data_IF_225457707999
#
_entry.id   IF_225457707999
#
_cell.length_a   1.000
_cell.length_b   1.000
_cell.length_c   1.000
_cell.angle_alpha   90.00
_cell.angle_beta   90.00
_cell.angle_gamma   90.00
#
_symmetry.space_group_name_H-M   'P 1'
#
loop_
_entity.id
_entity.type
_entity.pdbx_description
1 polymer ?
#
# COMPACT_ATOMS: atom_id res chain seq x y z
N UNK A 1 11.02 -4.17 -21.58
CA UNK A 1 10.16 -2.63 -22.07
C UNK A 1 8.96 -2.32 -21.17
N UNK A 2 7.98 -3.84 -20.84
CA UNK A 2 7.43 -3.55 -19.76
C UNK A 2 7.75 -3.06 -18.50
N UNK A 3 9.25 -3.72 -17.89
CA UNK A 3 9.69 -3.09 -16.95
C UNK A 3 9.96 -1.63 -16.59
N UNK A 4 10.22 -1.12 -17.88
CA UNK A 4 10.66 0.69 -17.96
C UNK A 4 9.29 1.24 -17.39
N UNK A 5 7.74 0.38 -17.78
CA UNK A 5 7.08 1.52 -17.22
C UNK A 5 6.11 1.23 -15.86
N UNK A 6 6.19 -0.02 -16.09
CA UNK A 6 5.79 -0.93 -14.43
C UNK A 6 6.81 -0.55 -13.39
N UNK A 7 8.09 -0.31 -13.82
CA UNK A 7 8.93 0.32 -12.27
C UNK A 7 8.83 1.88 -13.07
N UNK A 8 8.43 2.81 -13.39
CA UNK A 8 8.67 4.25 -13.48
C UNK A 8 7.77 4.83 -12.62
N UNK A 9 8.26 5.63 -11.77
CA UNK A 9 8.43 6.59 -10.92
C UNK A 9 7.12 7.31 -11.13
N UNK A 10 6.84 8.06 -12.17
CA UNK A 10 5.76 9.22 -12.53
C UNK A 10 4.65 8.22 -12.95
N UNK A 11 4.86 7.09 -13.97
CA UNK A 11 3.78 6.09 -13.56
C UNK A 11 3.47 5.61 -12.52
N UNK A 12 3.75 5.54 -10.94
CA UNK A 12 3.71 4.65 -10.01
C UNK A 12 3.01 5.73 -8.83
N UNK A 13 3.21 6.93 -9.79
CA UNK A 13 2.59 8.19 -8.54
C UNK A 13 1.46 8.63 -9.76
N UNK A 14 1.37 8.57 -10.86
CA UNK A 14 0.40 8.42 -11.61
C UNK A 14 -1.18 7.52 -11.34
N UNK A 15 -0.35 6.21 -11.05
CA UNK A 15 -1.66 4.91 -10.66
C UNK A 15 -2.33 5.24 -9.28
N UNK A 16 -1.06 5.88 -8.09
CA UNK A 16 -1.45 6.31 -6.92
C UNK A 16 -2.36 6.87 -6.46
N UNK A 17 -1.92 8.41 -7.56
CA UNK A 17 -3.06 9.45 -7.65
C UNK A 17 -4.25 8.93 -7.65
N UNK A 18 -4.42 8.37 -9.17
CA UNK A 18 -5.86 7.81 -9.79
C UNK A 18 -6.96 7.57 -8.81
N UNK A 19 -6.33 6.11 -8.08
CA UNK A 19 -6.93 5.03 -7.43
C UNK A 19 -6.89 6.06 -5.92
N UNK A 20 -6.42 7.09 -5.45
CA UNK A 20 -7.03 8.05 -4.59
C UNK A 20 -8.35 8.47 -5.03
N UNK A 21 -7.94 9.32 -6.52
CA UNK A 21 -9.52 10.07 -7.02
C UNK A 21 -10.34 9.11 -7.22
N UNK A 22 -9.92 7.90 -7.69
CA UNK A 22 -11.22 6.57 -7.48
C UNK A 22 -11.98 6.36 -6.30
N UNK A 23 -11.14 6.35 -5.37
CA UNK A 23 -11.61 5.62 -4.32
C UNK A 23 -12.49 7.01 -3.29
N UNK A 24 -12.08 8.45 -3.60
CA UNK A 24 -12.65 9.35 -3.28
C UNK A 24 -14.14 9.69 -3.72
N UNK A 25 -14.19 9.53 -4.94
CA UNK A 25 -15.23 9.62 -5.58
C UNK A 25 -16.28 8.35 -4.77
N UNK A 26 -16.41 7.24 -5.23
CA UNK A 26 -16.60 5.89 -4.19
C UNK A 26 -17.11 6.40 -2.97
N UNK A 27 -16.39 6.95 -2.06
CA UNK A 27 -16.86 7.50 -1.43
C UNK A 27 -18.15 8.24 -0.74
N UNK A 28 -17.37 9.56 -1.42
CA UNK A 28 -18.47 10.70 -1.81
C UNK A 28 -19.65 10.24 -2.45
N UNK A 29 -19.94 9.14 -3.41
CA UNK A 29 -21.36 8.81 -3.77
C UNK A 29 -21.91 7.96 -3.03
N UNK A 30 -21.27 7.64 -1.79
CA UNK A 30 -21.68 6.27 -0.93
C UNK A 30 -22.08 4.81 -1.54
N UNK A 31 -21.00 4.76 -2.55
CA UNK A 31 -20.84 3.55 -3.23
C UNK A 31 -19.58 2.34 -2.51
N UNK A 32 -20.30 1.49 -2.27
CA UNK A 32 -19.51 0.67 -1.83
C UNK A 32 -18.96 -0.32 -2.51
N UNK A 33 -17.66 -0.55 -1.89
CA UNK A 33 -16.49 -1.49 -3.25
C UNK A 33 -15.83 -1.99 -2.52
N UNK A 34 -15.10 -3.26 -3.27
CA UNK A 34 -13.50 -4.04 -2.95
C UNK A 34 -12.88 -3.61 -3.88
N UNK A 35 -11.61 -4.11 -3.13
CA UNK A 35 -10.28 -3.81 -3.29
C UNK A 35 -9.43 -4.83 -3.37
N UNK A 36 -8.52 -5.58 -4.34
CA UNK A 36 -7.77 -6.30 -4.74
C UNK A 36 -5.98 -5.67 -4.30
N UNK A 37 -5.47 -6.11 -3.07
CA UNK A 37 -4.35 -5.63 -2.65
C UNK A 37 -3.12 -6.41 -2.30
N UNK A 38 -1.88 -6.11 -2.73
CA UNK A 38 -0.58 -6.62 -2.88
C UNK A 38 -0.02 -6.97 -0.78
N UNK A 39 -0.20 -7.44 -0.30
CA UNK A 39 -0.37 -8.08 1.48
C UNK A 39 0.69 -7.74 2.02
N UNK A 40 1.97 -7.28 0.86
CA UNK A 40 3.34 -6.75 1.56
C UNK A 40 3.00 -5.81 1.83
N UNK A 41 2.20 -4.34 1.81
CA UNK A 41 2.15 -3.33 1.85
C UNK A 41 0.59 -3.35 2.63
N UNK A 42 0.33 -4.32 3.46
CA UNK A 42 -0.85 -4.58 4.69
C UNK A 42 -0.15 -3.93 5.85
N UNK A 43 -0.83 -3.46 6.48
CA UNK A 43 -0.57 -3.68 8.11
C UNK A 43 -2.14 -3.62 8.99
N UNK A 44 -1.61 -4.63 9.54
CA UNK A 44 -2.76 -4.86 10.60
C UNK A 44 -2.46 -4.64 12.29
N UNK A 45 -3.65 -3.85 12.56
CA UNK A 45 -3.03 -3.05 13.88
C UNK A 45 -4.94 -3.76 14.93
N UNK A 46 -4.71 -4.37 16.07
CA UNK A 46 -3.34 -5.25 16.11
C UNK A 46 -3.40 -6.42 15.07
N UNK A 47 -2.16 -7.23 15.16
CA UNK A 47 -1.87 -8.50 14.36
C UNK A 47 -2.91 -9.38 14.51
N UNK A 48 -3.28 -10.03 13.51
CA UNK A 48 -4.22 -11.14 13.34
C UNK A 48 -3.23 -12.53 14.27
N UNK A 49 -4.32 -13.37 14.67
CA UNK A 49 -3.47 -14.46 15.63
C UNK A 49 -3.19 -15.39 13.95
N UNK A 50 -2.06 -16.24 14.27
CA UNK A 50 -1.10 -17.36 13.18
C UNK A 50 -2.28 -17.97 12.88
N UNK A 51 -3.65 -18.25 13.46
CA UNK A 51 -4.64 -19.42 12.66
C UNK A 51 -5.80 -18.16 11.66
N UNK A 52 -5.78 -17.25 12.31
CA UNK A 52 -6.79 -16.02 11.36
C UNK A 52 -5.90 -15.09 10.16
N UNK A 53 -4.17 -15.43 10.47
CA UNK A 53 -3.68 -14.80 9.33
C UNK A 53 -3.74 -14.97 7.93
N UNK A 54 -4.64 -14.89 7.16
CA UNK A 54 -5.05 -15.10 5.64
C UNK A 54 -4.04 -14.06 5.30
N UNK A 55 -3.97 -12.81 5.82
CA UNK A 55 -3.21 -11.74 4.99
C UNK A 55 -1.68 -12.16 5.11
N UNK A 56 -0.82 -12.30 5.84
CA UNK A 56 0.61 -12.50 5.67
C UNK A 56 0.94 -13.63 5.06
N UNK A 57 0.05 -14.73 4.76
CA UNK A 57 -0.15 -16.19 4.07
C UNK A 57 0.01 -15.92 2.35
N UNK A 58 -0.77 -14.75 2.27
CA UNK A 58 -0.97 -14.86 0.71
C UNK A 58 -0.48 -13.89 -0.31
N UNK A 59 0.01 -13.75 -0.79
CA UNK A 59 0.88 -12.73 -1.81
C UNK A 59 -0.51 -11.21 -2.40
N UNK A 60 -1.54 -12.09 -2.28
CA UNK A 60 -3.12 -11.27 -2.63
C UNK A 60 -3.67 -11.19 -1.87
N UNK A 61 -4.84 -10.30 -1.41
CA UNK A 61 -6.16 -10.10 0.15
C UNK A 61 -7.19 -9.35 -1.07
N UNK A 62 -8.52 -9.85 -1.38
CA UNK A 62 -9.87 -8.80 -1.18
C UNK A 62 -9.75 -8.72 0.00
N UNK A 63 -10.55 -7.26 -0.11
CA UNK A 63 -11.21 -6.76 0.95
C UNK A 63 -11.99 -6.16 1.01
N UNK A 64 -13.26 -6.39 0.85
CA UNK A 64 -14.61 -6.19 1.16
C UNK A 64 -15.37 -4.99 1.87
N UNK A 65 -15.18 -3.49 1.26
CA UNK A 65 -15.61 -2.20 1.86
C UNK A 65 -17.27 -2.50 1.88
N UNK A 66 -17.75 -2.59 2.79
CA UNK A 66 -19.19 -2.20 2.46
C UNK A 66 -19.50 -2.51 4.15
N UNK A 67 -20.54 -1.73 4.85
CA UNK A 67 -21.54 -1.90 5.64
C UNK A 67 -20.63 -1.30 7.05
N UNK A 68 -20.48 -1.45 8.15
CA UNK A 68 -19.52 -0.53 9.02
C UNK A 68 -17.88 -0.35 8.71
N UNK A 69 -17.37 -1.27 7.48
CA UNK A 69 -16.23 -1.45 7.20
C UNK A 69 -16.52 -0.06 6.29
N UNK A 70 -17.19 0.25 5.14
CA UNK A 70 -17.23 1.03 4.26
C UNK A 70 -17.11 2.23 5.46
N UNK A 71 -17.74 2.64 6.23
CA UNK A 71 -18.22 4.03 6.99
C UNK A 71 -16.89 4.21 8.04
N UNK A 72 -16.27 3.20 8.35
CA UNK A 72 -15.13 3.31 9.09
C UNK A 72 -13.67 3.96 8.54
N UNK A 73 -13.90 3.91 6.83
CA UNK A 73 -12.84 4.06 6.14
C UNK A 73 -12.25 5.49 6.36
N UNK A 74 -11.02 5.76 6.74
CA UNK A 74 -10.45 6.96 6.84
C UNK A 74 -8.95 6.62 5.82
N UNK A 75 -9.45 7.78 3.94
CA UNK A 75 -8.60 8.00 3.11
C UNK A 75 -7.76 8.93 3.48
N UNK A 76 -6.50 8.73 2.93
CA UNK A 76 -5.40 9.84 2.65
C UNK A 76 -4.60 9.77 1.65
N UNK A 77 -3.63 10.62 0.83
CA UNK A 77 -3.14 10.77 -0.19
C UNK A 77 -1.84 9.46 -0.59
N UNK A 78 -2.16 8.67 0.94
CA UNK A 78 -0.87 7.64 0.66
C UNK A 78 -1.00 6.12 1.05
N UNK A 79 -2.52 6.13 1.57
CA UNK A 79 -3.02 4.76 2.33
C UNK A 79 -4.58 4.93 2.72
N UNK A 80 -5.41 4.18 2.29
CA UNK A 80 -6.89 3.40 2.64
C UNK A 80 -6.49 3.29 4.29
N UNK A 81 -7.62 3.35 5.07
CA UNK A 81 -7.63 2.44 6.54
C UNK A 81 -8.67 2.55 6.94
N UNK A 82 -9.57 1.16 7.31
CA UNK A 82 -10.99 0.64 7.80
C UNK A 82 -10.65 -0.65 8.69
N UNK A 83 -11.62 -0.74 9.53
CA UNK A 83 -11.89 -1.46 10.67
C UNK A 83 -12.37 -2.83 9.58
N UNK A 84 -11.63 -3.87 9.60
CA UNK A 84 -12.04 -5.15 9.51
C UNK A 84 -12.59 -6.26 10.25
N UNK A 85 -13.18 -7.09 10.72
CA UNK A 85 -12.98 -8.49 11.56
C UNK A 85 -12.60 -9.90 10.76
N UNK A 86 -11.67 -10.89 11.29
CA UNK A 86 -11.20 -11.78 10.68
C UNK A 86 -11.71 -13.12 11.71
N UNK A 87 -11.60 -13.77 10.92
CA UNK A 87 -12.50 -15.45 11.49
C UNK A 87 -13.88 -15.63 11.76
N UNK A 88 -14.51 -16.81 12.34
CA UNK A 88 -15.62 -17.18 12.48
C UNK A 88 -16.10 -16.12 13.79
N UNK A 89 -15.41 -15.53 15.19
CA UNK A 89 -15.30 -14.81 16.02
C UNK A 89 -15.12 -13.23 15.92
N UNK A 90 -14.99 -12.51 14.50
CA UNK A 90 -14.95 -11.52 14.11
C UNK A 90 -14.28 -10.71 14.86
N UNK A 91 -13.02 -11.07 14.65
CA UNK A 91 -11.35 -10.64 15.45
C UNK A 91 -11.29 -9.18 14.70
N UNK A 92 -11.74 -8.45 15.20
CA UNK A 92 -11.58 -6.85 14.98
C UNK A 92 -9.89 -6.19 15.05
N UNK A 93 -9.69 -5.69 13.77
CA UNK A 93 -8.28 -5.10 13.87
C UNK A 93 -8.34 -4.02 12.44
N UNK A 94 -7.56 -2.57 12.94
CA UNK A 94 -7.37 -1.91 11.83
C UNK A 94 -6.44 -2.43 10.50
N UNK A 95 -7.45 -2.11 9.82
CA UNK A 95 -5.93 -3.06 8.26
C UNK A 95 -5.76 -1.36 7.41
N UNK A 96 -4.80 -0.79 7.14
CA UNK A 96 -3.87 -0.34 6.67
C UNK A 96 -3.52 -0.88 5.66
N UNK A 97 -3.64 0.43 4.23
CA UNK A 97 -3.01 -0.40 3.11
C UNK A 97 -2.36 1.03 2.40
N UNK A 98 -1.49 0.78 2.07
CA UNK A 98 -0.41 1.54 0.99
C UNK A 98 -1.50 2.06 -0.36
N UNK A 99 -1.64 3.05 -0.60
CA UNK A 99 -2.78 2.99 -2.00
C UNK A 99 -1.97 2.50 -3.09
N UNK A 100 -0.87 2.33 -3.48
CA UNK A 100 0.47 1.77 -4.32
C UNK A 100 0.37 -0.01 -4.69
N UNK A 101 -0.57 -0.37 -3.26
CA UNK A 101 -0.61 -1.67 -2.89
C UNK A 101 -1.54 -2.20 -3.60
N UNK A 102 -2.58 -0.98 -3.97
CA UNK A 102 -4.26 -1.91 -4.64
C UNK A 102 -3.85 -2.41 -5.88
N UNK A 103 -4.12 -3.61 -6.52
CA UNK A 103 -3.78 -4.04 -7.66
C UNK A 103 -5.36 -3.83 -8.64
N UNK A 104 -6.27 -3.82 -8.06
CA UNK A 104 -8.08 -3.56 -8.34
C UNK A 104 -8.64 -2.83 -7.50
N UNK A 105 -9.78 -2.50 -7.81
CA UNK A 105 -11.00 -1.87 -7.54
C UNK A 105 -12.27 -1.95 -8.00
N UNK A 106 -13.34 -2.91 -7.82
CA UNK A 106 -14.24 -3.53 -7.68
C UNK A 106 -15.60 -3.07 -7.22
N UNK A 107 -16.75 -2.67 -8.02
CA UNK A 107 -18.07 -2.55 -7.79
C UNK A 107 -18.70 -3.56 -8.09
N UNK A 108 -19.65 -3.97 -7.53
CA UNK A 108 -19.90 -4.87 -7.27
C UNK A 108 -19.12 -6.30 -8.13
N UNK A 109 -19.50 -6.71 -8.65
CA UNK A 109 -19.12 -7.53 -9.81
C UNK A 109 -17.99 -7.13 -10.94
N UNK A 110 -17.88 -5.89 -11.00
CA UNK A 110 -17.49 -5.36 -12.19
C UNK A 110 -15.54 -4.11 -11.79
N UNK A 111 -14.78 -5.06 -12.84
CA UNK A 111 -13.04 -4.10 -12.44
C UNK A 111 -13.54 -2.46 -13.10
N UNK A 112 -13.46 -1.58 -12.15
CA UNK A 112 -13.08 -0.69 -12.75
C UNK A 112 -12.03 0.03 -12.87
N UNK A 113 -10.97 -0.45 -12.22
CA UNK A 113 -9.45 -0.19 -12.17
C UNK A 113 -8.44 -0.91 -11.61
N UNK A 114 -7.52 -1.11 -12.57
CA UNK A 114 -6.84 -1.83 -12.67
C UNK A 114 -5.16 -1.43 -12.26
N UNK A 115 -4.19 -1.15 -11.13
CA UNK A 115 -2.65 -1.05 -11.23
C UNK A 115 -1.89 -1.95 -11.51
N UNK A 116 -1.11 -1.59 -12.38
CA UNK A 116 -0.31 -2.74 -13.47
C UNK A 116 1.19 -1.52 -12.36
N UNK A 117 1.14 -1.00 -11.99
CA UNK A 117 2.62 -0.44 -11.37
C UNK A 117 3.22 -1.22 -10.33
N UNK A 118 4.22 -1.20 -10.56
CA UNK A 118 5.13 -2.05 -9.26
C UNK A 118 5.66 -1.46 -8.20
N UNK A 119 4.42 -1.56 -6.90
CA UNK A 119 4.50 -0.41 -6.26
C UNK A 119 5.94 -0.91 -5.51
N UNK A 120 6.35 0.49 -4.88
CA UNK A 120 7.71 -0.37 -3.60
C UNK A 120 7.46 1.05 -2.80
N UNK A 121 7.24 0.86 -1.36
CA UNK A 121 7.43 1.72 -0.33
C UNK A 121 8.40 2.67 -0.84
N UNK A 122 8.68 4.00 -0.95
CA UNK A 122 9.84 5.01 -0.55
C UNK A 122 10.12 4.85 0.64
N UNK A 123 11.16 4.23 0.06
CA UNK A 123 12.40 4.63 1.70
C UNK A 123 12.84 5.66 1.79
N UNK A 124 12.25 6.18 2.78
CA UNK A 124 12.20 7.14 3.74
C UNK A 124 13.73 8.29 3.17
N UNK A 125 14.11 8.86 2.11
CA UNK A 125 15.23 9.40 1.75
C UNK A 125 16.03 9.65 2.90
N UNK A 126 16.07 9.42 3.90
CA UNK A 126 16.77 9.68 5.49
C UNK A 126 17.61 8.38 5.29
N UNK A 127 17.09 6.92 5.00
CA UNK A 127 17.99 6.34 5.07
C UNK A 127 18.57 5.77 3.90
N UNK A 128 17.95 6.28 2.71
CA UNK A 128 19.30 6.40 1.66
C UNK A 128 20.00 7.24 1.60
N UNK A 129 20.07 8.36 1.98
CA UNK A 129 21.40 9.44 2.80
C UNK A 129 22.06 8.89 3.54
N UNK A 130 21.06 8.42 4.61
CA UNK A 130 22.38 8.00 5.15
C UNK A 130 23.28 6.45 4.47
N UNK A 131 22.69 5.55 3.74
CA UNK A 131 23.64 4.13 3.20
C UNK A 131 24.49 5.26 2.23
N UNK A 132 24.38 6.39 2.03
CA UNK A 132 24.74 7.17 0.66
C UNK A 132 26.11 7.61 1.07
N UNK A 133 26.14 8.24 2.78
CA UNK A 133 26.99 8.91 3.20
C UNK A 133 27.94 8.12 4.03
N UNK A 134 27.19 7.09 4.34
CA UNK A 134 27.87 5.58 5.42
C UNK A 134 29.21 5.35 3.59
N UNK A 135 28.77 5.10 2.55
CA UNK A 135 29.23 4.57 1.48
C UNK A 135 30.32 5.29 1.18
N UNK A 136 29.96 7.01 1.13
CA UNK A 136 31.13 8.20 0.44
C UNK A 136 32.12 7.85 1.94
N UNK A 137 31.59 7.81 3.37
CA UNK A 137 32.85 7.61 4.26
C UNK A 137 33.95 6.55 4.31
N UNK A 138 32.76 5.53 4.45
CA UNK A 138 34.19 4.27 3.97
C UNK A 138 34.80 3.86 3.13
N UNK A 139 34.69 4.70 1.68
CA UNK A 139 35.39 4.66 0.73
C UNK A 139 36.78 5.13 1.26
N UNK A 140 37.81 4.18 0.81
CA UNK A 140 39.51 4.18 1.09
C UNK A 140 40.06 5.43 0.21
N UNK A 141 39.43 5.76 -0.72
CA UNK A 141 39.78 6.97 -1.84
C UNK A 141 39.56 7.96 -1.29
N UNK A 142 37.99 8.37 0.09
CA UNK A 142 38.15 9.72 0.33
C UNK A 142 38.90 9.87 1.27
N UNK A 143 39.50 8.64 2.18
CA UNK A 143 40.02 9.47 3.58
C UNK A 143 40.76 10.77 3.19
N UNK A 144 41.10 11.12 2.04
CA UNK A 144 42.66 12.05 2.10
C UNK A 144 41.66 13.53 1.99
N UNK A 145 39.61 13.95 1.66
CA UNK A 145 39.34 14.47 1.83
C UNK A 145 39.21 15.14 3.30
N UNK A 146 39.16 14.20 4.22
CA UNK A 146 39.11 14.27 5.72
C UNK A 146 40.25 14.77 6.72
N UNK A 147 41.60 14.71 6.17
CA UNK A 147 42.74 15.18 6.99
C UNK A 147 42.75 16.26 6.69
N UNK A 148 42.71 16.99 7.65
CA UNK A 148 42.93 18.74 7.91
C UNK A 148 44.60 18.56 8.23
#
# INVERSE_FOLDING_TARGET
MIDKILNNKNFITLMQKSIYECLQILIQEDIEFNIIVNTKFVTLEPPLPPELDVVSKNPYCLFALGGYTFKSIVLTNEHIEFHAGFGPDDFATFVKVDLGAITQIQVEDNIIFVNFSNYFKKQNDQKLKEKSMNAFLNNPSNKDLFKK
#
